data_IF_061590240311
#
_entry.id   IF_061590240311
#
_cell.length_a   1.000
_cell.length_b   1.000
_cell.length_c   1.000
_cell.angle_alpha   90.00
_cell.angle_beta   90.00
_cell.angle_gamma   90.00
#
_symmetry.space_group_name_H-M   'P 1'
#
loop_
_entity.id
_entity.type
_entity.pdbx_description
1 polymer ?
#
# COMPACT_ATOMS: atom_id res chain seq x y z
N UNK A 1 -11.00 5.90 -4.00
CA UNK A 1 -11.83 4.82 -3.78
C UNK A 1 -11.62 3.78 -3.26
N UNK A 2 -10.94 2.77 -4.21
CA UNK A 2 -10.83 1.50 -4.22
C UNK A 2 -9.45 1.50 -2.75
N UNK A 3 -9.35 2.58 -2.55
CA UNK A 3 -8.60 2.03 -1.06
C UNK A 3 -9.40 1.76 0.26
N UNK A 4 -10.88 2.12 0.46
CA UNK A 4 -11.85 2.28 1.32
C UNK A 4 -11.70 1.03 2.15
N UNK A 5 -12.20 0.06 0.55
CA UNK A 5 -12.31 -1.13 1.11
C UNK A 5 -11.02 -1.81 2.00
N UNK A 6 -9.45 -1.57 1.45
CA UNK A 6 -8.55 -1.69 1.66
C UNK A 6 -7.97 -1.62 3.30
N UNK A 7 -8.16 -0.16 3.61
CA UNK A 7 -7.84 0.16 4.40
C UNK A 7 -9.42 0.08 5.74
N UNK A 8 -10.49 -0.92 5.61
CA UNK A 8 -11.32 -1.08 5.98
C UNK A 8 -10.78 -3.02 6.84
N UNK A 9 -10.31 -3.33 5.75
CA UNK A 9 -9.75 -4.87 5.93
C UNK A 9 -8.17 -4.58 6.52
N UNK A 10 -7.79 -3.62 6.45
CA UNK A 10 -6.73 -3.30 7.67
C UNK A 10 -7.08 -2.75 8.90
N UNK A 11 -7.57 -2.27 8.47
CA UNK A 11 -8.24 -1.86 10.38
C UNK A 11 -8.86 -3.17 11.23
N UNK A 12 -9.69 -3.78 10.51
CA UNK A 12 -10.12 -5.16 10.88
C UNK A 12 -8.87 -6.53 11.02
N UNK A 13 -7.88 -6.24 10.45
CA UNK A 13 -6.45 -6.98 10.75
C UNK A 13 -5.92 -6.87 11.64
N UNK A 14 -5.62 -5.70 11.93
CA UNK A 14 -4.25 -5.43 13.17
C UNK A 14 -4.93 -6.06 14.76
N UNK A 15 -6.63 -5.78 15.05
CA UNK A 15 -7.07 -6.90 16.35
C UNK A 15 -6.78 -8.42 16.55
N UNK A 16 -7.07 -8.77 15.08
CA UNK A 16 -6.97 -10.59 14.76
C UNK A 16 -5.18 -10.87 14.82
N UNK A 17 -4.47 -9.88 14.39
CA UNK A 17 -3.19 -10.05 14.16
C UNK A 17 -2.78 -9.99 15.41
N UNK A 18 -2.59 -8.73 16.59
CA UNK A 18 -2.26 -8.74 18.15
C UNK A 18 -3.10 -9.53 19.16
N UNK A 19 -4.42 -9.96 18.57
CA UNK A 19 -4.75 -11.55 19.78
C UNK A 19 -4.24 -12.81 19.46
N UNK A 20 -3.68 -12.91 18.01
CA UNK A 20 -2.93 -14.27 17.77
C UNK A 20 -1.30 -14.04 18.09
N UNK A 21 -0.85 -13.01 18.14
CA UNK A 21 0.38 -12.24 19.02
C UNK A 21 0.53 -12.70 19.78
N UNK A 22 -0.86 -11.95 20.85
CA UNK A 22 -1.11 -12.42 22.40
C UNK A 22 -0.80 -13.79 22.70
N UNK A 23 -1.46 -14.96 22.09
CA UNK A 23 -1.38 -16.17 21.76
C UNK A 23 -0.16 -17.21 21.49
N UNK A 24 0.84 -16.50 20.73
CA UNK A 24 2.33 -17.13 20.00
C UNK A 24 1.94 -17.69 19.01
N UNK A 25 0.45 -17.69 18.37
CA UNK A 25 0.18 -18.84 17.59
C UNK A 25 0.67 -18.07 15.96
N UNK A 26 1.74 -18.02 15.41
CA UNK A 26 2.48 -18.21 14.35
C UNK A 26 1.42 -18.25 13.40
N UNK A 27 0.85 -19.44 13.06
CA UNK A 27 0.24 -20.02 11.66
C UNK A 27 -0.70 -19.13 12.12
N UNK A 28 -1.58 -18.72 12.80
CA UNK A 28 -2.62 -17.97 12.84
C UNK A 28 -2.41 -16.46 11.72
N UNK A 29 -1.33 -15.76 12.33
CA UNK A 29 -0.74 -14.46 12.05
C UNK A 29 -0.41 -14.81 10.58
N UNK A 30 0.35 -15.76 10.32
CA UNK A 30 0.48 -15.88 8.83
C UNK A 30 -0.28 -16.13 7.95
N UNK A 31 -1.45 -16.81 8.18
CA UNK A 31 -3.04 -17.33 7.44
C UNK A 31 -3.91 -15.92 7.52
N UNK A 32 -4.06 -14.99 8.51
CA UNK A 32 -4.48 -13.71 8.52
C UNK A 32 -3.71 -12.99 7.47
N UNK A 33 -2.60 -12.94 7.54
CA UNK A 33 -1.60 -12.11 6.62
C UNK A 33 -2.13 -12.25 5.11
N UNK A 34 -2.14 -13.36 4.91
CA UNK A 34 -1.93 -14.27 3.63
C UNK A 34 -3.39 -13.66 2.50
N UNK A 35 -4.60 -14.30 3.84
CA UNK A 35 -5.71 -14.16 3.14
C UNK A 35 -5.86 -12.64 2.74
N UNK A 36 -5.51 -12.16 3.61
CA UNK A 36 -5.69 -9.95 3.59
C UNK A 36 -5.14 -9.86 2.66
N UNK A 37 -3.68 -9.72 2.17
CA UNK A 37 -2.79 -9.47 0.95
C UNK A 37 -3.70 -10.04 -0.45
N UNK A 38 -3.63 -11.40 -0.11
CA UNK A 38 -4.88 -11.95 -1.48
C UNK A 38 -5.85 -11.03 -1.86
N UNK A 39 -7.21 -10.86 -0.96
CA UNK A 39 -8.48 -9.76 -1.04
C UNK A 39 -7.94 -8.73 -1.38
N UNK A 40 -7.19 -8.14 -0.46
CA UNK A 40 -6.12 -6.81 -0.70
C UNK A 40 -6.23 -6.12 -2.39
N UNK A 41 -5.28 -7.37 -2.83
CA UNK A 41 -4.37 -7.62 -4.30
C UNK A 41 -5.63 -7.21 -5.03
N UNK A 42 -6.43 -8.76 -5.07
CA UNK A 42 -7.69 -8.40 -6.11
C UNK A 42 -8.76 -7.24 -5.89
N UNK A 43 -8.62 -6.56 -4.66
CA UNK A 43 -9.62 -5.54 -5.14
C UNK A 43 -8.88 -4.54 -5.43
N UNK A 44 -7.76 -4.39 -5.23
CA UNK A 44 -6.77 -3.36 -5.86
C UNK A 44 -6.43 -3.60 -7.59
N UNK A 45 -6.51 -4.65 -8.10
CA UNK A 45 -6.39 -5.22 -9.29
C UNK A 45 -7.79 -5.14 -10.20
N UNK A 46 -8.91 -4.63 -9.61
CA UNK A 46 -10.05 -4.86 -10.06
C UNK A 46 -10.29 -2.99 -10.17
N UNK A 47 -9.51 -1.96 -9.22
CA UNK A 47 -9.49 -0.92 -9.24
C UNK A 47 -8.72 -0.63 -10.67
N UNK A 48 -7.04 -1.28 -10.97
CA UNK A 48 -6.26 -1.08 -11.90
C UNK A 48 -7.01 -0.94 -12.95
N UNK A 49 -7.72 -2.18 -13.22
CA UNK A 49 -8.14 -2.95 -14.61
C UNK A 49 -9.47 -1.89 -15.22
N UNK A 50 -10.14 -1.16 -13.83
CA UNK A 50 -11.47 -0.42 -14.26
C UNK A 50 -10.41 1.21 -14.22
N UNK A 51 -9.50 1.69 -13.93
CA UNK A 51 -8.79 2.70 -14.26
C UNK A 51 -8.22 2.75 -16.13
N UNK A 52 -7.35 1.51 -16.31
CA UNK A 52 -7.25 1.21 -17.37
C UNK A 52 -8.20 0.84 -18.55
N UNK A 53 -9.37 0.55 -18.25
CA UNK A 53 -10.33 0.40 -19.44
C UNK A 53 -11.36 1.70 -19.53
N UNK A 54 -11.73 2.11 -18.60
CA UNK A 54 -12.80 2.83 -18.57
C UNK A 54 -12.57 4.41 -18.03
N UNK A 55 -11.08 4.83 -18.13
CA UNK A 55 -11.00 5.89 -17.22
C UNK A 55 -11.78 6.90 -17.70
N UNK A 56 -12.39 7.08 -19.04
CA UNK A 56 -12.94 8.37 -19.07
C UNK A 56 -14.75 8.47 -18.68
N UNK A 57 -15.19 7.01 -18.63
CA UNK A 57 -16.53 6.93 -17.57
C UNK A 57 -16.14 7.77 -15.99
N UNK A 58 -14.79 7.20 -15.39
CA UNK A 58 -14.83 7.89 -13.90
C UNK A 58 -14.87 9.26 -13.57
N UNK A 59 -14.06 9.67 -14.82
CA UNK A 59 -13.86 11.45 -14.70
C UNK A 59 -14.94 11.97 -15.66
N UNK A 60 -15.88 11.72 -16.44
CA UNK A 60 -17.55 11.90 -16.34
C UNK A 60 -18.11 12.22 -15.52
N UNK A 61 -17.88 11.42 -14.35
CA UNK A 61 -18.88 11.21 -13.26
C UNK A 61 -19.00 13.13 -12.42
N UNK A 62 -17.87 13.74 -13.18
CA UNK A 62 -17.11 15.11 -12.39
C UNK A 62 -17.24 16.26 -13.42
N UNK A 63 -18.35 15.95 -14.39
CA UNK A 63 -18.68 16.74 -15.75
C UNK A 63 -17.15 17.62 -16.09
N UNK A 64 -16.03 16.98 -16.32
CA UNK A 64 -14.46 17.24 -16.88
C UNK A 64 -14.97 18.13 -18.05
N UNK A 65 -14.02 18.88 -18.31
CA UNK A 65 -14.10 20.20 -19.55
C UNK A 65 -12.95 18.72 -20.39
N UNK A 66 -12.92 19.13 -21.56
CA UNK A 66 -12.33 18.39 -22.84
C UNK A 66 -10.76 18.14 -22.37
N UNK A 67 -10.08 19.39 -21.67
CA UNK A 67 -8.49 19.56 -21.04
C UNK A 67 -8.53 18.81 -20.27
N UNK A 68 -9.50 18.68 -19.05
CA UNK A 68 -9.49 17.91 -18.18
C UNK A 68 -9.34 16.55 -18.30
N UNK A 69 -9.89 16.03 -19.25
CA UNK A 69 -10.32 14.41 -20.24
C UNK A 69 -8.90 14.37 -20.98
N UNK A 70 -8.40 14.97 -21.45
CA UNK A 70 -7.03 15.19 -22.27
C UNK A 70 -5.92 14.81 -21.35
N UNK A 71 -5.75 15.56 -19.72
CA UNK A 71 -4.73 15.24 -18.70
C UNK A 71 -5.23 14.39 -17.99
N UNK A 72 -6.46 14.09 -17.72
CA UNK A 72 -6.84 13.42 -16.17
C UNK A 72 -6.39 11.55 -16.51
N UNK A 73 -7.13 11.27 -18.06
CA UNK A 73 -7.34 10.21 -18.76
C UNK A 73 -5.78 9.15 -18.42
N UNK A 74 -4.73 9.95 -18.82
CA UNK A 74 -3.22 9.40 -18.73
C UNK A 74 -2.90 9.40 -17.11
N UNK A 75 -3.21 10.33 -16.76
CA UNK A 75 -2.97 10.39 -15.37
C UNK A 75 -3.31 9.08 -14.60
N UNK A 76 -4.85 8.94 -14.66
CA UNK A 76 -5.36 7.43 -13.90
C UNK A 76 -4.80 6.33 -14.14
N UNK A 77 -4.62 5.97 -15.19
CA UNK A 77 -3.90 5.25 -15.89
C UNK A 77 -2.46 5.07 -15.16
N UNK A 78 -1.89 5.70 -15.28
CA UNK A 78 -0.05 5.32 -14.77
C UNK A 78 -0.21 5.50 -12.96
N UNK A 79 -1.04 6.22 -12.42
CA UNK A 79 -1.63 5.93 -11.05
C UNK A 79 -2.29 4.63 -10.90
N UNK A 80 -3.06 4.15 -11.43
CA UNK A 80 -3.15 3.12 -11.34
C UNK A 80 -2.60 2.01 -11.58
N UNK A 81 -1.69 2.05 -12.30
CA UNK A 81 -0.05 0.83 -11.82
C UNK A 81 -0.19 0.67 -10.50
N UNK A 82 0.29 1.66 -9.46
CA UNK A 82 0.95 1.34 -8.27
C UNK A 82 -0.13 0.53 -7.23
N UNK A 83 -1.57 0.37 -7.93
CA UNK A 83 -2.65 -0.14 -6.68
C UNK A 83 -2.01 -1.64 -5.72
N UNK A 84 -1.69 -2.17 -6.91
CA UNK A 84 -1.70 -3.46 -5.91
C UNK A 84 -0.50 -3.83 -5.10
N UNK A 85 0.61 -2.93 -5.68
CA UNK A 85 1.83 -2.41 -4.62
C UNK A 85 1.62 -1.65 -2.80
N UNK A 86 0.68 -0.87 -3.47
CA UNK A 86 -0.09 0.05 -2.60
C UNK A 86 -0.82 -1.56 -1.06
N UNK A 87 -1.45 -2.44 -2.06
CA UNK A 87 -2.36 -3.13 -1.60
C UNK A 87 -1.61 -4.30 -0.13
N UNK A 88 -0.42 -4.20 -0.72
CA UNK A 88 0.67 -5.54 0.13
C UNK A 88 1.44 -4.56 0.76
N UNK A 89 1.57 -3.26 0.84
CA UNK A 89 2.29 -2.30 1.61
C UNK A 89 1.57 -2.11 2.71
N UNK A 90 0.40 -1.64 2.29
CA UNK A 90 -0.90 -1.25 3.94
C UNK A 90 -1.04 -2.26 4.55
N UNK A 91 -1.20 -3.72 4.30
CA UNK A 91 -1.51 -4.90 4.88
C UNK A 91 -0.21 -5.57 5.39
N UNK A 92 1.08 -5.38 4.80
CA UNK A 92 2.11 -5.71 5.62
C UNK A 92 2.34 -4.28 6.63
N UNK A 93 2.07 -3.45 6.44
CA UNK A 93 2.06 -2.59 7.95
C UNK A 93 1.51 -2.82 8.78
N UNK A 94 -0.17 -3.43 8.69
CA UNK A 94 -0.76 -3.91 10.03
C UNK A 94 -0.25 -4.53 10.50
N UNK A 95 0.69 -5.17 10.81
CA UNK A 95 1.96 -5.96 11.11
C UNK A 95 2.79 -5.23 12.54
N UNK A 96 2.95 -4.00 11.57
CA UNK A 96 3.81 -3.25 12.57
C UNK A 96 2.78 -2.57 13.59
N UNK A 97 1.76 -1.98 13.35
CA UNK A 97 0.51 -1.35 14.03
C UNK A 97 0.27 -2.87 14.76
N UNK A 98 -0.02 -4.12 14.85
CA UNK A 98 -0.29 -4.82 16.05
C UNK A 98 0.64 -5.21 16.42
N UNK A 99 1.92 -5.21 16.53
CA UNK A 99 3.10 -5.56 17.69
C UNK A 99 4.07 -3.84 18.09
N UNK A 100 3.19 -3.32 18.08
CA UNK A 100 3.56 -2.19 18.69
C UNK A 100 4.73 -1.57 18.35
N UNK A 101 4.98 -1.54 17.03
CA UNK A 101 6.28 -1.19 16.13
C UNK A 101 5.77 -0.30 15.17
N UNK A 102 4.36 0.75 15.50
CA UNK A 102 3.94 1.40 14.64
C UNK A 102 4.90 2.38 13.65
N UNK A 103 5.83 2.91 14.40
CA UNK A 103 7.44 3.71 14.00
C UNK A 103 7.64 3.02 12.81
N UNK A 104 7.65 1.88 12.26
CA UNK A 104 7.77 1.58 11.18
C UNK A 104 6.97 1.97 10.13
N UNK A 105 5.45 1.55 10.67
CA UNK A 105 4.66 2.13 9.33
C UNK A 105 4.64 4.03 8.97
N UNK A 106 4.65 4.61 10.19
CA UNK A 106 5.01 6.04 10.28
C UNK A 106 5.94 6.32 9.11
N UNK A 107 7.45 6.07 9.03
CA UNK A 107 8.77 5.87 8.44
C UNK A 107 8.65 5.51 6.88
N UNK A 108 7.72 4.32 6.59
CA UNK A 108 7.24 3.96 5.71
C UNK A 108 6.20 5.43 4.81
N UNK A 109 5.29 5.85 5.64
CA UNK A 109 4.76 6.79 5.19
C UNK A 109 5.04 7.92 4.96
N UNK A 110 5.83 8.78 5.43
CA UNK A 110 6.68 9.75 5.59
C UNK A 110 7.38 9.90 4.62
N UNK A 111 8.37 8.22 4.38
CA UNK A 111 9.06 8.62 3.28
C UNK A 111 8.78 8.40 1.95
N UNK A 112 7.64 7.53 1.66
CA UNK A 112 6.80 7.48 0.81
C UNK A 112 6.24 9.40 0.38
N UNK A 113 5.71 9.69 1.14
CA UNK A 113 4.67 10.94 1.09
C UNK A 113 6.36 12.62 0.72
N UNK A 114 6.95 12.48 1.44
CA UNK A 114 7.78 13.20 1.88
C UNK A 114 9.29 13.32 1.48
N UNK A 115 9.51 11.99 1.39
CA UNK A 115 11.00 11.78 1.11
C UNK A 115 11.49 11.45 -0.28
N UNK A 116 10.23 10.15 -0.92
CA UNK A 116 10.33 10.42 -2.15
C UNK A 116 9.33 10.80 -3.38
N UNK A 117 7.92 10.59 -2.98
CA UNK A 117 6.82 11.48 -3.97
C UNK A 117 7.11 12.95 -4.18
N UNK A 118 7.61 13.54 -3.12
CA UNK A 118 7.80 14.97 -3.47
C UNK A 118 9.19 15.74 -4.39
N UNK A 119 10.36 14.62 -3.86
CA UNK A 119 11.52 15.23 -4.75
C UNK A 119 11.40 14.34 -6.25
N UNK A 120 11.00 13.43 -6.38
CA UNK A 120 10.80 12.87 -7.68
C UNK A 120 9.64 13.37 -8.38
N UNK A 121 8.49 13.90 -7.91
CA UNK A 121 8.03 14.66 -8.54
C UNK A 121 8.35 15.92 -9.00
N UNK A 122 8.93 16.76 -8.67
CA UNK A 122 9.72 17.83 -8.57
C UNK A 122 10.57 17.80 -9.68
N UNK A 123 11.60 16.66 -9.63
CA UNK A 123 12.15 16.41 -10.90
C UNK A 123 11.90 15.84 -11.83
N UNK A 124 10.44 15.32 -11.92
CA UNK A 124 10.21 14.96 -13.25
C UNK A 124 9.10 16.11 -13.97
N UNK A 125 8.74 16.67 -13.18
CA UNK A 125 8.07 18.27 -13.37
C UNK A 125 9.07 19.32 -14.64
N UNK A 126 10.66 19.48 -14.25
CA UNK A 126 11.22 19.64 -15.20
C UNK A 126 11.27 19.15 -16.51
N UNK A 127 11.00 17.89 -17.01
CA UNK A 127 10.88 17.93 -18.10
C UNK A 127 9.70 18.22 -19.16
N UNK A 128 9.11 19.26 -18.24
CA UNK A 128 7.85 19.95 -19.06
C UNK A 128 6.38 19.28 -19.47
N UNK A 129 6.47 18.28 -19.23
CA UNK A 129 5.52 17.07 -19.25
C UNK A 129 4.76 16.58 -18.26
N UNK A 130 3.84 17.13 -17.90
CA UNK A 130 2.43 17.05 -16.75
C UNK A 130 2.35 15.44 -16.71
N UNK A 131 2.20 14.75 -17.86
CA UNK A 131 2.02 13.21 -17.67
C UNK A 131 3.45 12.41 -17.45
N UNK A 132 4.94 13.11 -17.12
CA UNK A 132 5.65 12.12 -16.41
C UNK A 132 6.10 12.96 -14.96
N UNK A 133 5.22 13.57 -14.49
CA UNK A 133 4.93 14.14 -12.83
C UNK A 133 4.25 12.83 -12.58
N UNK A 134 3.25 11.82 -12.73
CA UNK A 134 2.42 11.08 -12.25
C UNK A 134 3.06 10.14 -12.22
N UNK A 135 4.23 9.57 -13.03
CA UNK A 135 5.40 8.07 -12.53
C UNK A 135 6.04 8.61 -11.15
N UNK A 136 5.65 9.78 -10.69
CA UNK A 136 6.24 9.83 -9.54
C UNK A 136 5.49 8.91 -8.33
N UNK A 137 4.21 8.57 -8.77
CA UNK A 137 3.44 7.80 -7.46
C UNK A 137 3.72 6.39 -7.66
N UNK A 138 3.69 5.72 -8.42
CA UNK A 138 4.02 4.58 -8.49
C UNK A 138 6.14 4.41 -8.19
N UNK A 139 6.71 5.21 -8.38
CA UNK A 139 7.86 5.25 -7.98
C UNK A 139 7.86 5.31 -6.52
N UNK A 140 7.19 6.08 -5.67
CA UNK A 140 7.41 6.51 -4.22
C UNK A 140 6.46 4.93 -4.16
N UNK A 141 5.06 4.25 -4.31
CA UNK A 141 5.05 3.35 -4.07
C UNK A 141 5.74 2.56 -4.01
N UNK A 142 6.63 2.02 -5.09
CA UNK A 142 7.46 0.88 -5.27
C UNK A 142 8.51 0.74 -4.13
N UNK A 143 9.34 2.54 -3.95
CA UNK A 143 10.07 2.73 -2.39
C UNK A 143 9.46 2.04 -1.08
N UNK A 144 8.03 2.46 -1.19
CA UNK A 144 7.16 2.45 0.05
C UNK A 144 7.07 0.40 0.16
N UNK A 145 6.64 0.10 -0.71
CA UNK A 145 6.85 -1.57 -0.52
C UNK A 145 8.46 -2.26 -0.21
N UNK A 146 9.14 -1.74 -1.19
CA UNK A 146 10.57 -1.98 -0.56
C UNK A 146 10.95 -1.92 1.03
N UNK A 147 10.74 -0.73 1.54
CA UNK A 147 10.61 -0.14 2.72
C UNK A 147 9.95 -1.11 4.25
N UNK A 148 8.76 -1.60 3.30
CA UNK A 148 8.02 -2.12 4.18
C UNK A 148 8.31 -3.66 3.99
N UNK A 149 8.79 -4.46 3.16
CA UNK A 149 9.37 -5.47 2.81
C UNK A 149 10.40 -5.71 3.89
N UNK A 150 11.46 -4.72 3.95
CA UNK A 150 12.59 -4.75 4.99
C UNK A 150 12.17 -4.79 6.04
N UNK A 151 11.32 -3.75 6.59
CA UNK A 151 11.17 -3.49 7.95
C UNK A 151 10.46 -5.10 8.49
N UNK A 152 9.39 -5.63 7.76
CA UNK A 152 8.57 -6.79 7.70
C UNK A 152 9.71 -7.91 8.03
N UNK A 153 10.69 -8.03 7.23
CA UNK A 153 11.95 -8.99 8.14
C UNK A 153 12.38 -8.39 9.15
N UNK A 154 12.73 -7.59 9.11
CA UNK A 154 13.03 -7.21 10.88
C UNK A 154 12.41 -7.50 11.90
N UNK A 155 10.98 -7.29 11.69
CA UNK A 155 10.08 -7.91 12.62
C UNK A 155 9.89 -9.28 12.72
N UNK A 156 9.61 -9.62 11.66
CA UNK A 156 9.28 -11.55 11.60
C UNK A 156 10.81 -12.01 12.15
N UNK A 157 12.06 -11.35 11.87
CA UNK A 157 13.13 -12.41 12.92
C UNK A 157 13.11 -11.57 14.40
N UNK A 158 12.45 -10.44 15.06
CA UNK A 158 12.96 -9.85 15.81
C UNK A 158 11.76 -10.34 16.75
N UNK A 159 10.41 -10.39 16.46
CA UNK A 159 9.19 -10.32 17.32
C UNK A 159 8.94 -12.28 16.98
N UNK A 160 8.59 -12.07 15.31
CA UNK A 160 7.21 -13.39 14.95
C UNK A 160 8.50 -14.70 15.29
N UNK A 161 9.44 -14.55 14.91
CA UNK A 161 10.26 -16.05 14.84
C UNK A 161 10.57 -16.54 16.50
N UNK A 162 10.28 -15.34 17.46
CA UNK A 162 10.65 -15.62 19.18
C UNK A 162 9.68 -15.98 19.75
N UNK A 163 8.71 -16.16 19.06
CA UNK A 163 7.21 -16.84 19.66
C UNK A 163 7.07 -17.85 20.05
N UNK A 164 7.94 -18.90 19.39
CA UNK A 164 8.18 -20.08 19.43
C UNK A 164 9.05 -20.69 20.63
N UNK A 165 9.99 -19.74 20.72
CA UNK A 165 10.89 -20.43 22.06
C UNK A 165 10.67 -19.70 23.41
N UNK A 166 9.46 -19.14 23.83
CA UNK A 166 8.82 -19.05 24.73
C UNK A 166 7.96 -20.05 25.94
N UNK A 167 8.04 -21.35 25.26
CA UNK A 167 7.25 -22.74 25.79
C UNK A 167 8.44 -23.09 26.63
N UNK A 168 9.57 -23.00 27.16
CA UNK A 168 10.10 -23.68 27.70
C UNK A 168 10.91 -22.99 29.48
N UNK A 169 9.86 -22.37 29.56
CA UNK A 169 10.60 -21.52 31.27
C UNK A 169 8.97 -22.03 31.90
#
# INVERSE_FOLDING_TARGET
FFFMPVFGLNNGLIPVLAYNYGLGDKKRIYQALKFSVVVATVIMITGTLLFELIPSVFLGLFNPSEELLKLGIPALRIIGLHYPMAAIAIIMGSVFQAFSRSYFSMFVSLGRQLVILIPVASLLALTGSVTNVWWSFPIAEAASLIMTLIFFLVVKVTVIDKLNKGERT
#
